data_IF_802804151112
#
_entry.id   IF_802804151112
#
_cell.length_a   1.000
_cell.length_b   1.000
_cell.length_c   1.000
_cell.angle_alpha   90.00
_cell.angle_beta   90.00
_cell.angle_gamma   90.00
#
_symmetry.space_group_name_H-M   'P 1'
#
loop_
_entity.id
_entity.type
_entity.pdbx_description
1 polymer ?
#
# COMPACT_ATOMS: atom_id res chain seq x y z
N UNK A 1 -1.85 -10.03 -21.30
CA UNK A 1 -0.66 -9.50 -20.05
C UNK A 1 -0.70 -10.88 -19.34
N UNK A 2 0.91 -11.17 -19.24
CA UNK A 2 1.27 -11.99 -18.11
C UNK A 2 1.87 -11.59 -17.34
N UNK A 3 1.48 -12.07 -16.21
CA UNK A 3 2.65 -11.40 -14.45
C UNK A 3 3.42 -13.07 -14.17
N UNK A 4 4.33 -12.23 -13.87
CA UNK A 4 5.48 -13.21 -13.18
C UNK A 4 6.34 -12.88 -12.29
N UNK A 5 5.97 -13.78 -11.27
CA UNK A 5 6.34 -13.28 -9.51
C UNK A 5 7.75 -14.50 -9.39
N UNK A 6 8.70 -13.21 -8.90
CA UNK A 6 10.01 -13.95 -8.16
C UNK A 6 9.94 -13.53 -6.62
N UNK A 7 10.55 -14.61 -5.76
CA UNK A 7 10.57 -13.92 -4.57
C UNK A 7 11.81 -14.73 -3.62
N UNK A 8 12.58 -14.48 -2.63
CA UNK A 8 14.02 -14.91 -2.33
C UNK A 8 14.17 -14.62 -0.57
N UNK A 9 14.30 -15.22 0.04
CA UNK A 9 15.01 -15.36 1.51
C UNK A 9 16.64 -15.22 1.95
N UNK A 10 17.13 -14.94 0.56
CA UNK A 10 18.52 -14.76 1.00
C UNK A 10 18.94 -13.48 1.65
N UNK A 11 19.10 -13.21 3.06
CA UNK A 11 19.49 -11.74 3.67
C UNK A 11 20.28 -10.70 3.10
N UNK A 12 21.37 -11.18 1.94
CA UNK A 12 22.37 -10.52 1.28
C UNK A 12 21.55 -9.78 -0.04
N UNK A 13 20.80 -8.36 0.06
CA UNK A 13 19.91 -8.04 -1.07
C UNK A 13 20.54 -7.95 -2.91
N UNK A 14 21.78 -8.31 -2.55
CA UNK A 14 22.22 -8.93 -4.22
C UNK A 14 21.81 -10.26 -4.84
N UNK A 15 22.16 -11.02 -3.72
CA UNK A 15 21.63 -12.24 -3.89
C UNK A 15 19.94 -12.57 -3.87
N UNK A 16 19.50 -12.16 -3.12
CA UNK A 16 18.11 -12.29 -2.74
C UNK A 16 17.40 -11.23 -4.53
N UNK A 17 17.99 -10.52 -5.17
CA UNK A 17 17.73 -9.88 -6.55
C UNK A 17 17.99 -10.98 -7.90
N UNK A 18 19.31 -11.29 -7.51
CA UNK A 18 19.77 -12.28 -8.66
C UNK A 18 18.76 -13.43 -8.43
N UNK A 19 18.52 -13.68 -7.45
CA UNK A 19 17.32 -14.70 -6.92
C UNK A 19 16.07 -14.62 -8.06
N UNK A 20 15.81 -13.40 -7.63
CA UNK A 20 14.56 -13.49 -8.05
C UNK A 20 14.62 -12.82 -9.75
N UNK A 21 15.70 -12.54 -9.68
CA UNK A 21 15.81 -11.82 -11.62
C UNK A 21 15.75 -13.28 -12.29
N UNK A 22 16.71 -14.20 -11.53
CA UNK A 22 16.86 -15.80 -12.05
C UNK A 22 15.47 -16.03 -12.32
N UNK A 23 14.58 -15.97 -11.46
CA UNK A 23 13.18 -16.96 -11.30
C UNK A 23 12.47 -16.32 -12.65
N UNK A 24 12.18 -14.86 -12.58
CA UNK A 24 11.36 -14.28 -13.61
C UNK A 24 11.98 -14.62 -15.06
N UNK A 25 12.89 -13.90 -15.07
CA UNK A 25 13.58 -14.31 -16.14
C UNK A 25 13.77 -15.55 -16.96
N UNK A 26 13.53 -16.79 -16.01
CA UNK A 26 12.97 -18.18 -16.63
C UNK A 26 11.92 -18.97 -16.82
N UNK A 27 10.93 -17.68 -16.75
CA UNK A 27 9.39 -18.07 -16.72
C UNK A 27 8.92 -16.80 -17.76
N UNK A 28 9.64 -15.69 -17.70
CA UNK A 28 8.95 -14.64 -19.21
C UNK A 28 8.90 -14.94 -20.38
N UNK A 29 10.12 -15.97 -20.86
CA UNK A 29 9.99 -15.95 -22.19
C UNK A 29 10.43 -15.11 -23.12
N UNK A 30 9.55 -14.68 -24.07
CA UNK A 30 9.79 -13.94 -25.00
C UNK A 30 9.44 -12.17 -24.86
N UNK A 31 8.34 -12.12 -23.94
CA UNK A 31 7.77 -10.82 -22.95
C UNK A 31 9.00 -10.29 -22.77
N UNK A 32 8.73 -8.84 -22.35
CA UNK A 32 9.44 -7.90 -22.03
C UNK A 32 8.75 -7.17 -20.40
N UNK A 33 9.44 -7.30 -19.75
CA UNK A 33 8.89 -6.50 -18.21
C UNK A 33 8.13 -4.95 -18.67
N UNK A 34 7.53 -4.55 -18.35
CA UNK A 34 7.28 -3.14 -18.42
C UNK A 34 6.64 -2.69 -17.16
N UNK A 35 6.40 -3.15 -16.18
CA UNK A 35 6.08 -3.00 -14.70
C UNK A 35 6.21 -3.90 -13.92
N UNK A 36 6.62 -3.30 -12.40
CA UNK A 36 6.89 -3.69 -11.47
C UNK A 36 5.97 -3.42 -10.05
N UNK A 37 5.88 -4.75 -9.39
CA UNK A 37 5.32 -4.23 -8.05
C UNK A 37 6.87 -4.55 -6.91
N UNK A 38 6.91 -4.30 -6.44
CA UNK A 38 8.31 -4.85 -5.18
C UNK A 38 7.82 -4.48 -3.70
N UNK A 39 8.16 -5.82 -2.67
CA UNK A 39 7.64 -5.71 -1.83
C UNK A 39 8.86 -6.60 -0.91
N UNK A 40 9.32 -5.60 -0.01
CA UNK A 40 10.66 -5.61 0.57
C UNK A 40 10.52 -5.81 2.38
N UNK A 41 11.27 -6.61 2.72
CA UNK A 41 11.36 -6.28 4.19
C UNK A 41 12.44 -4.98 4.55
N UNK A 42 11.92 -4.48 5.56
CA UNK A 42 13.01 -3.72 5.74
C UNK A 42 14.69 -3.49 6.27
N UNK A 43 14.87 -4.70 6.41
CA UNK A 43 16.68 -4.78 6.52
C UNK A 43 17.40 -4.56 5.59
N UNK A 44 17.14 -5.06 4.05
CA UNK A 44 17.42 -4.71 2.63
C UNK A 44 17.80 -3.39 2.47
N UNK A 45 19.66 -3.01 2.02
CA UNK A 45 19.45 -1.75 1.54
C UNK A 45 18.64 -1.60 0.16
N UNK A 46 17.87 -0.85 0.10
CA UNK A 46 16.80 -0.79 -0.44
C UNK A 46 17.30 -0.36 -1.73
N UNK A 47 18.19 0.85 -1.58
CA UNK A 47 19.19 1.37 -3.22
C UNK A 47 19.63 0.32 -3.98
N UNK A 48 20.14 -0.57 -3.00
CA UNK A 48 21.44 -1.39 -3.66
C UNK A 48 20.27 -2.36 -4.41
N UNK A 49 19.13 -2.91 -3.35
CA UNK A 49 17.94 -3.60 -4.60
C UNK A 49 17.75 -3.13 -5.46
N UNK A 50 17.15 -1.94 -5.69
CA UNK A 50 16.65 -0.79 -6.40
C UNK A 50 17.27 -0.99 -7.73
N UNK A 51 18.91 -0.72 -7.52
CA UNK A 51 20.14 -0.86 -8.42
C UNK A 51 20.34 -1.92 -9.22
N UNK A 52 20.24 -3.25 -8.19
CA UNK A 52 20.32 -4.51 -8.84
C UNK A 52 18.88 -4.96 -10.09
N UNK A 53 17.72 -4.21 -9.19
CA UNK A 53 16.37 -4.32 -10.43
C UNK A 53 16.82 -3.27 -11.59
N UNK A 54 17.20 -2.17 -11.44
CA UNK A 54 17.35 -1.09 -12.65
C UNK A 54 18.35 -2.12 -13.55
N UNK A 55 18.83 -2.40 -13.09
CA UNK A 55 20.35 -3.15 -14.11
C UNK A 55 19.56 -4.04 -14.77
N UNK A 56 18.86 -5.63 -14.15
CA UNK A 56 18.62 -6.44 -14.64
C UNK A 56 17.15 -6.44 -15.85
N UNK A 57 16.17 -5.00 -15.50
CA UNK A 57 15.19 -4.52 -16.27
C UNK A 57 15.22 -3.38 -16.61
N UNK A 58 16.07 -2.98 -17.34
CA UNK A 58 16.05 -1.60 -17.74
C UNK A 58 14.86 -0.51 -18.08
N UNK A 59 14.67 0.25 -17.19
CA UNK A 59 13.24 1.36 -17.22
C UNK A 59 11.84 0.59 -17.17
N UNK A 60 11.85 -0.70 -16.49
CA UNK A 60 10.95 -0.44 -15.61
C UNK A 60 10.15 0.06 -14.68
N UNK A 61 8.62 0.20 -14.95
CA UNK A 61 8.32 1.12 -14.38
C UNK A 61 7.81 0.63 -13.12
N UNK A 62 8.10 1.03 -12.40
CA UNK A 62 8.89 0.56 -10.49
C UNK A 62 8.13 1.31 -9.56
N UNK A 63 7.18 0.53 -8.90
CA UNK A 63 6.29 0.98 -7.57
C UNK A 63 6.88 -0.20 -6.57
N UNK A 64 6.83 0.08 -5.34
CA UNK A 64 6.73 -0.81 -3.97
C UNK A 64 6.56 -0.38 -2.75
N UNK A 65 6.70 -1.06 -1.92
CA UNK A 65 7.21 -0.71 -0.21
C UNK A 65 7.85 -1.52 0.39
N UNK A 66 8.24 -1.30 1.55
CA UNK A 66 8.62 -2.09 2.64
C UNK A 66 7.36 -3.01 3.09
N UNK A 67 7.71 -3.61 3.65
CA UNK A 67 6.43 -5.05 4.30
C UNK A 67 7.22 -5.88 5.30
N UNK A 68 6.61 -6.49 6.16
CA UNK A 68 6.81 -6.97 6.93
C UNK A 68 6.32 -8.75 7.51
N UNK A 69 6.11 -9.21 6.18
CA UNK A 69 6.37 -10.47 5.25
C UNK A 69 5.60 -10.31 3.86
N UNK A 70 6.43 -11.07 3.40
CA UNK A 70 5.67 -11.48 1.58
C UNK A 70 5.36 -12.71 1.31
N UNK A 71 4.41 -12.73 0.53
CA UNK A 71 3.28 -13.89 0.02
C UNK A 71 3.70 -13.69 -1.59
N UNK A 72 3.78 -14.80 -1.75
CA UNK A 72 3.63 -14.96 -3.27
C UNK A 72 3.15 -16.60 -3.89
N UNK A 73 2.42 -16.68 -5.23
CA UNK A 73 2.73 -18.47 -5.73
C UNK A 73 4.18 -19.06 -5.90
N UNK A 74 5.01 -18.79 -5.56
CA UNK A 74 6.37 -19.04 -5.76
C UNK A 74 7.26 -19.95 -4.69
N UNK A 75 7.06 -18.70 -3.35
CA UNK A 75 7.34 -19.48 -2.17
C UNK A 75 6.55 -19.54 -1.16
N UNK A 76 5.14 -19.29 -1.18
CA UNK A 76 4.37 -19.00 -0.05
C UNK A 76 4.56 -18.00 0.39
N UNK A 77 4.08 -18.03 2.02
CA UNK A 77 4.91 -16.69 3.09
C UNK A 77 5.91 -16.91 3.50
N UNK A 78 6.53 -16.11 3.41
CA UNK A 78 8.05 -15.85 4.00
C UNK A 78 8.19 -14.38 4.60
N UNK A 79 8.81 -13.96 5.59
CA UNK A 79 9.49 -13.59 6.64
C UNK A 79 10.96 -12.90 5.79
N UNK A 80 11.60 -11.53 5.85
CA UNK A 80 12.94 -11.15 5.48
C UNK A 80 12.98 -11.05 4.49
N UNK A 81 11.81 -11.19 3.51
CA UNK A 81 12.29 -11.73 2.12
C UNK A 81 12.20 -10.30 1.22
N UNK A 82 12.15 -10.70 -0.16
CA UNK A 82 12.03 -9.72 -1.10
C UNK A 82 11.06 -10.40 -2.26
N UNK A 83 9.99 -9.92 -2.69
CA UNK A 83 8.85 -10.38 -3.77
C UNK A 83 8.67 -9.39 -5.02
N UNK A 84 8.73 -9.95 -6.07
CA UNK A 84 8.90 -9.08 -7.18
C UNK A 84 7.67 -9.42 -8.09
N UNK A 85 6.58 -8.69 -8.50
CA UNK A 85 5.87 -9.03 -9.52
C UNK A 85 6.11 -8.01 -10.84
N UNK A 86 6.25 -8.67 -11.86
CA UNK A 86 6.40 -8.20 -13.28
C UNK A 86 5.01 -8.21 -14.23
N UNK A 87 4.83 -7.03 -14.76
CA UNK A 87 3.76 -7.12 -15.70
C UNK A 87 4.52 -7.17 -16.77
N UNK A 88 3.81 -8.10 -18.27
CA UNK A 88 4.41 -7.59 -19.16
C UNK A 88 3.34 -7.77 -20.20
N UNK A 89 3.67 -7.26 -20.99
CA UNK A 89 2.54 -7.11 -22.33
C UNK A 89 3.10 -5.39 -23.48
N UNK A 90 2.54 -5.93 -24.59
CA UNK A 90 3.28 -4.62 -25.94
C UNK A 90 1.68 -3.87 -26.00
N UNK A 91 0.59 -4.31 -25.33
CA UNK A 91 -0.48 -3.40 -25.43
C UNK A 91 -0.92 -2.82 -24.50
N UNK A 92 -0.55 -3.01 -23.29
CA UNK A 92 -0.78 -2.05 -21.86
C UNK A 92 0.51 -1.29 -21.60
N UNK A 93 0.43 0.08 -21.57
CA UNK A 93 1.14 0.61 -20.93
C UNK A 93 0.80 1.35 -19.26
N UNK A 94 2.35 1.25 -18.75
CA UNK A 94 2.71 2.32 -17.57
C UNK A 94 3.01 3.31 -17.11
N UNK A 95 2.42 4.17 -16.51
CA UNK A 95 3.01 5.18 -15.76
C UNK A 95 3.37 4.99 -14.66
N UNK A 96 4.30 5.46 -13.73
CA UNK A 96 4.62 5.80 -12.08
C UNK A 96 4.62 7.10 -11.73
N UNK A 97 4.50 7.37 -10.49
CA UNK A 97 4.78 8.64 -9.81
C UNK A 97 4.49 8.64 -8.46
N UNK A 98 5.07 9.38 -8.06
CA UNK A 98 5.40 9.92 -6.33
C UNK A 98 4.80 11.34 -6.03
N UNK A 99 4.66 11.34 -4.73
CA UNK A 99 4.44 12.24 -3.99
C UNK A 99 5.02 12.47 -2.26
N UNK A 100 6.10 13.33 -2.21
CA UNK A 100 6.33 13.08 -0.17
C UNK A 100 5.80 14.49 0.09
N UNK A 101 5.72 14.47 1.50
CA UNK A 101 5.15 15.26 2.55
C UNK A 101 3.96 14.20 3.03
N UNK A 102 3.55 13.44 3.07
CA UNK A 102 2.09 12.88 2.95
C UNK A 102 1.32 13.33 4.05
N UNK A 103 2.29 13.25 5.46
CA UNK A 103 2.26 13.80 6.64
C UNK A 103 1.38 15.56 7.06
N UNK A 104 1.92 15.85 6.37
CA UNK A 104 1.79 17.48 6.10
C UNK A 104 1.03 18.17 5.33
N UNK A 105 1.05 17.56 3.70
CA UNK A 105 0.44 18.28 2.42
C UNK A 105 -0.03 17.26 1.69
N UNK A 106 -1.01 15.85 1.99
CA UNK A 106 -1.53 14.72 1.38
C UNK A 106 -2.27 14.66 0.34
N UNK A 107 -3.36 15.96 -0.14
CA UNK A 107 -3.06 16.65 -1.51
C UNK A 107 -2.35 16.55 -2.49
N UNK A 108 -1.53 17.50 -2.07
CA UNK A 108 -0.45 17.78 -2.69
C UNK A 108 0.22 17.20 -3.23
N UNK A 109 0.63 15.89 -2.52
CA UNK A 109 1.52 14.53 -2.49
C UNK A 109 0.66 13.54 -3.50
N UNK A 110 -0.69 13.57 -3.35
CA UNK A 110 -1.22 12.75 -4.16
C UNK A 110 -1.55 13.51 -5.77
N UNK A 111 -1.70 14.65 -6.13
CA UNK A 111 -1.72 15.24 -7.32
C UNK A 111 -0.29 15.06 -8.00
N UNK A 112 0.81 15.50 -6.80
CA UNK A 112 2.00 15.11 -7.85
C UNK A 112 2.48 13.48 -8.16
N UNK A 113 2.00 12.88 -7.22
CA UNK A 113 2.19 11.15 -7.93
C UNK A 113 1.36 10.64 -8.61
N UNK A 114 0.12 11.35 -9.23
CA UNK A 114 -0.99 11.44 -10.32
C UNK A 114 -0.43 12.22 -11.36
N UNK A 115 -0.06 13.04 -11.16
CA UNK A 115 0.93 14.21 -12.42
C UNK A 115 1.81 13.23 -12.99
N UNK A 116 2.54 12.82 -12.15
CA UNK A 116 3.81 11.93 -12.48
C UNK A 116 3.47 10.92 -13.06
N UNK A 117 2.82 10.02 -12.93
CA UNK A 117 2.49 8.97 -13.43
C UNK A 117 1.14 9.20 -15.02
N UNK A 118 1.07 10.26 -14.65
CA UNK A 118 0.21 10.32 -16.23
C UNK A 118 0.99 10.59 -17.01
N UNK A 119 2.00 11.74 -16.81
CA UNK A 119 3.18 12.07 -17.80
C UNK A 119 4.25 10.87 -18.19
N UNK A 120 4.34 10.17 -17.24
CA UNK A 120 4.85 8.57 -17.49
C UNK A 120 4.41 7.59 -18.09
N UNK A 121 2.88 7.45 -18.06
CA UNK A 121 2.25 6.87 -19.05
C UNK A 121 1.95 7.16 -20.28
N UNK A 122 2.58 7.98 -20.50
CA UNK A 122 2.63 8.73 -22.23
C UNK A 122 1.37 9.20 -22.83
N UNK A 123 1.27 10.44 -23.83
CA UNK A 123 -0.02 10.88 -24.17
C UNK A 123 -1.06 9.91 -24.84
N UNK A 124 -0.49 8.89 -25.20
CA UNK A 124 -1.23 7.53 -26.25
C UNK A 124 -1.98 6.77 -25.57
N UNK A 125 -1.87 6.37 -24.41
CA UNK A 125 -2.12 5.40 -23.59
C UNK A 125 -3.46 6.48 -22.43
N UNK A 126 -4.82 5.62 -23.19
CA UNK A 126 -6.06 6.12 -21.74
C UNK A 126 -5.78 5.61 -20.61
N UNK A 127 -5.59 6.20 -19.50
CA UNK A 127 -5.56 5.91 -18.32
C UNK A 127 -6.81 4.99 -17.84
N UNK A 128 -6.93 3.66 -17.06
CA UNK A 128 -7.71 2.55 -16.75
C UNK A 128 -8.37 2.41 -15.65
N UNK A 129 -6.99 2.58 -14.53
CA UNK A 129 -7.07 2.36 -13.16
C UNK A 129 -5.66 2.72 -12.89
N UNK A 130 -5.56 2.49 -11.32
CA UNK A 130 -3.94 2.94 -10.77
C UNK A 130 -4.07 1.97 -9.68
N UNK A 131 -2.93 1.64 -9.21
CA UNK A 131 -2.36 0.82 -8.01
C UNK A 131 -1.67 1.84 -7.08
N UNK A 132 -2.12 1.92 -5.92
CA UNK A 132 -1.59 2.95 -4.96
C UNK A 132 -0.68 1.94 -3.71
N UNK A 133 0.42 3.05 -3.72
CA UNK A 133 1.46 2.30 -1.84
C UNK A 133 1.50 3.46 -1.34
N UNK A 134 1.07 3.44 0.13
CA UNK A 134 1.35 4.57 0.42
C UNK A 134 1.97 4.45 2.31
N UNK A 135 1.83 5.52 2.73
CA UNK A 135 2.48 5.97 4.75
C UNK A 135 0.79 5.06 5.00
N UNK A 136 1.59 4.24 6.10
CA UNK A 136 0.12 3.81 6.94
C UNK A 136 -0.63 4.70 7.39
N UNK A 137 0.56 5.70 8.12
CA UNK A 137 -0.02 6.26 9.41
C UNK A 137 -1.30 7.45 8.61
N UNK A 138 -0.11 8.32 7.83
CA UNK A 138 -0.82 9.76 7.41
C UNK A 138 -1.92 9.62 6.34
N UNK A 139 -1.80 8.64 5.13
CA UNK A 139 -2.38 8.68 4.07
C UNK A 139 -3.55 8.81 3.93
N UNK A 140 -4.25 7.56 4.69
CA UNK A 140 -5.25 7.68 5.47
C UNK A 140 -6.29 8.94 5.56
N UNK A 141 -5.21 10.05 6.09
CA UNK A 141 -6.57 10.89 6.69
C UNK A 141 -5.83 12.92 6.05
N UNK A 142 -4.61 12.66 5.31
CA UNK A 142 -4.22 13.49 5.25
C UNK A 142 -4.74 14.14 3.26
N UNK A 143 -5.69 13.26 2.93
CA UNK A 143 -6.57 13.50 1.70
C UNK A 143 -5.33 13.51 0.43
N UNK A 144 -4.58 12.45 0.53
CA UNK A 144 -4.18 11.77 -0.57
C UNK A 144 -5.01 11.47 -1.74
N UNK A 145 -5.59 10.43 -1.41
CA UNK A 145 -7.00 10.24 -2.21
C UNK A 145 -7.53 11.37 -2.85
N UNK A 146 -7.83 12.21 -2.54
CA UNK A 146 -8.23 13.70 -3.10
C UNK A 146 -7.08 14.25 -4.19
N UNK A 147 -6.17 13.92 -3.81
CA UNK A 147 -5.56 14.82 -4.46
C UNK A 147 -5.42 13.73 -6.05
N UNK A 148 -5.13 12.10 -5.89
CA UNK A 148 -5.02 11.72 -6.83
C UNK A 148 -6.38 11.94 -7.63
N UNK A 149 -7.68 11.82 -6.99
CA UNK A 149 -9.16 12.29 -7.69
C UNK A 149 -8.99 13.33 -8.48
N UNK A 150 -8.06 14.84 -7.89
CA UNK A 150 -8.12 15.74 -8.55
C UNK A 150 -7.64 15.69 -9.73
N UNK A 151 -6.55 14.68 -9.90
CA UNK A 151 -5.86 14.61 -11.47
C UNK A 151 -6.80 13.72 -12.08
N UNK A 152 -7.04 12.44 -12.16
CA UNK A 152 -7.30 11.47 -12.18
C UNK A 152 -9.03 11.33 -12.56
N UNK A 153 -9.58 11.99 -11.85
CA UNK A 153 -11.03 11.73 -12.04
C UNK A 153 -11.71 11.21 -10.60
N UNK A 154 -12.87 12.01 -10.31
CA UNK A 154 -13.64 11.53 -9.07
C UNK A 154 -13.63 9.84 -9.17
N UNK A 155 -14.31 9.26 -10.33
CA UNK A 155 -14.41 8.19 -10.27
C UNK A 155 -13.72 6.86 -10.79
N UNK A 156 -12.49 7.54 -10.76
CA UNK A 156 -11.56 6.84 -11.60
C UNK A 156 -10.91 5.67 -10.32
N UNK A 157 -10.83 4.54 -10.52
CA UNK A 157 -10.42 3.59 -10.21
C UNK A 157 -9.10 3.08 -9.39
N UNK A 158 -8.82 3.57 -8.41
CA UNK A 158 -7.93 3.47 -7.29
C UNK A 158 -7.74 2.42 -6.31
N UNK A 159 -6.92 0.97 -6.39
CA UNK A 159 -6.84 0.14 -5.36
C UNK A 159 -5.19 0.40 -5.42
N UNK A 160 -4.66 -0.88 -3.49
CA UNK A 160 -3.94 -0.90 -3.35
C UNK A 160 -3.84 -0.74 -1.80
N UNK A 161 -2.59 -0.50 -1.10
CA UNK A 161 -2.32 -0.99 0.17
C UNK A 161 -1.78 0.42 0.50
N UNK A 162 -0.82 -0.13 2.12
CA UNK A 162 0.35 0.96 2.51
C UNK A 162 1.77 -0.15 2.86
N UNK A 163 2.24 0.67 2.93
CA UNK A 163 3.82 -0.46 3.76
C UNK A 163 3.60 -0.68 5.03
N UNK A 164 4.25 -1.84 5.25
CA UNK A 164 4.56 -2.40 6.67
C UNK A 164 6.02 -2.18 6.99
N UNK A 165 6.09 -2.45 8.63
CA UNK A 165 7.09 -2.18 8.95
C UNK A 165 7.00 -3.34 10.25
N UNK A 166 8.18 -3.88 11.12
CA UNK A 166 8.38 -4.92 11.77
C UNK A 166 7.51 -3.61 12.91
N UNK A 167 6.99 -4.31 14.06
CA UNK A 167 6.84 -3.82 15.39
C UNK A 167 8.14 -3.17 15.98
N UNK A 168 8.82 -3.48 15.89
CA UNK A 168 10.17 -2.57 16.25
C UNK A 168 10.35 -1.43 15.56
N UNK A 169 10.23 -1.11 14.29
CA UNK A 169 10.62 0.12 13.27
C UNK A 169 9.59 0.64 13.50
N UNK A 170 9.49 1.95 13.34
CA UNK A 170 8.70 3.18 13.29
C UNK A 170 8.41 3.46 11.71
N UNK A 171 9.48 3.53 10.61
CA UNK A 171 9.53 3.94 9.77
C UNK A 171 9.39 2.91 8.44
N UNK A 172 8.38 3.16 7.81
CA UNK A 172 8.31 2.72 6.66
C UNK A 172 9.02 3.61 5.13
N UNK A 173 8.95 2.18 4.30
CA UNK A 173 9.58 3.06 2.76
C UNK A 173 8.62 2.99 1.58
N UNK A 174 8.31 3.88 1.10
CA UNK A 174 8.14 3.49 -0.85
C UNK A 174 8.99 3.67 -1.54
N UNK A 175 8.59 3.29 -2.82
CA UNK A 175 9.73 2.71 -3.95
C UNK A 175 9.31 3.24 -5.18
N UNK A 176 9.88 4.20 -6.01
CA UNK A 176 9.33 4.76 -7.33
C UNK A 176 11.05 4.77 -7.79
N UNK A 177 10.81 3.50 -9.13
CA UNK A 177 12.02 3.40 -9.74
C UNK A 177 13.23 3.59 -9.04
N UNK A 178 14.44 3.70 -8.82
CA UNK A 178 15.29 4.33 -8.22
C UNK A 178 15.13 5.02 -7.04
N UNK A 179 13.86 5.47 -6.80
CA UNK A 179 14.11 6.28 -5.54
C UNK A 179 13.37 5.44 -4.17
N UNK A 180 14.07 5.63 -2.92
CA UNK A 180 13.84 5.47 -2.08
C UNK A 180 12.97 6.50 -1.16
N UNK A 181 11.35 6.72 -0.59
CA UNK A 181 11.13 7.35 -0.38
C UNK A 181 10.37 7.19 0.94
N UNK A 182 9.76 8.03 1.97
CA UNK A 182 9.11 7.83 3.38
C UNK A 182 8.18 8.94 3.62
N UNK A 183 7.03 8.91 4.31
CA UNK A 183 6.30 10.09 4.46
C UNK A 183 5.95 10.46 3.02
N UNK A 184 5.66 9.15 1.85
CA UNK A 184 5.53 8.99 0.66
C UNK A 184 4.60 8.32 0.28
N UNK A 185 3.72 8.70 -1.10
CA UNK A 185 3.06 7.71 -1.77
C UNK A 185 3.65 7.99 -3.11
N UNK A 186 3.30 6.57 -4.07
CA UNK A 186 3.29 6.01 -5.10
C UNK A 186 2.34 5.31 -5.46
N UNK A 187 2.08 6.05 -6.71
CA UNK A 187 1.13 5.20 -7.77
C UNK A 187 1.61 4.44 -9.15
N UNK A 188 0.97 3.19 -9.71
CA UNK A 188 0.76 2.39 -10.87
C UNK A 188 0.02 3.09 -11.30
N UNK A 189 -0.35 3.49 -12.67
CA UNK A 189 -1.01 3.71 -13.49
C UNK A 189 -0.92 3.02 -15.06
N UNK A 190 -1.95 2.09 -15.10
CA UNK A 190 -2.02 1.05 -16.16
C UNK A 190 -3.15 2.20 -17.31
N UNK A 191 -2.48 1.53 -18.51
CA UNK A 191 -3.21 2.43 -19.51
C UNK A 191 -3.41 1.34 -20.90
N UNK A 192 -4.57 1.53 -21.92
CA UNK A 192 -4.28 0.80 -22.63
C UNK A 192 -5.83 -0.15 -22.37
N UNK A 193 -6.12 -0.93 -23.73
CA UNK A 193 -7.33 -2.30 -23.72
C UNK A 193 -7.06 -3.26 -23.02
N UNK A 194 -7.21 -2.19 -21.21
CA UNK A 194 -7.47 -3.09 -20.04
C UNK A 194 -8.60 -3.69 -19.24
N UNK A 195 -9.37 -4.25 -19.30
CA UNK A 195 -10.50 -5.34 -18.34
C UNK A 195 -10.26 -5.36 -16.99
N UNK A 196 -10.71 -4.68 -16.30
CA UNK A 196 -10.54 -4.81 -14.73
C UNK A 196 -11.77 -5.10 -13.58
N UNK A 197 -11.25 -6.34 -12.38
CA UNK A 197 -12.24 -6.68 -11.44
C UNK A 197 -11.65 -6.11 -10.18
N UNK A 198 -11.97 -5.89 -8.39
CA UNK A 198 -11.34 -5.56 -7.54
C UNK A 198 -12.33 -6.51 -6.71
N UNK A 199 -11.89 -6.83 -5.66
CA UNK A 199 -12.57 -7.15 -4.41
C UNK A 199 -11.79 -7.35 -3.74
N UNK A 200 -12.11 -6.76 -2.35
CA UNK A 200 -11.66 -6.60 -0.92
C UNK A 200 -12.27 -7.49 0.11
N UNK A 201 -11.57 -8.34 0.71
CA UNK A 201 -12.37 -9.01 1.86
C UNK A 201 -11.36 -9.11 3.07
N UNK A 202 -11.88 -8.57 4.16
CA UNK A 202 -11.13 -8.76 5.15
C UNK A 202 -11.21 -10.25 6.55
N UNK A 203 -10.85 -10.52 6.79
CA UNK A 203 -10.86 -11.73 7.57
C UNK A 203 -11.71 -11.84 9.08
N UNK A 204 -11.92 -10.24 8.92
CA UNK A 204 -12.53 -9.85 10.42
C UNK A 204 -14.23 -9.73 10.45
N UNK A 205 -14.74 -10.36 11.67
CA UNK A 205 -16.49 -10.63 12.21
C UNK A 205 -16.36 -9.56 13.12
N UNK A 206 -17.70 -8.81 12.76
CA UNK A 206 -17.98 -7.60 13.82
C UNK A 206 -17.74 -8.07 15.11
N UNK A 207 -17.94 -7.48 16.30
CA UNK A 207 -18.64 -8.73 17.82
C UNK A 207 -18.94 -7.52 18.42
N UNK A 208 -20.10 -7.62 19.01
CA UNK A 208 -20.75 -6.76 20.00
C UNK A 208 -21.85 -5.80 19.53
N UNK A 209 -22.61 -4.49 19.73
CA UNK A 209 -23.40 -3.57 19.47
C UNK A 209 -23.05 -2.43 18.31
N UNK A 210 -23.48 -2.15 17.84
CA UNK A 210 -23.39 -1.06 16.86
C UNK A 210 -23.77 -0.22 17.85
N UNK A 211 -22.58 1.19 18.11
CA UNK A 211 -23.19 2.13 19.26
C UNK A 211 -22.65 3.25 17.71
N UNK A 212 -22.94 5.00 17.85
CA UNK A 212 -22.68 5.61 17.37
C UNK A 212 -21.35 6.30 17.85
N UNK A 213 -20.86 6.96 16.83
CA UNK A 213 -19.35 7.70 16.86
C UNK A 213 -19.77 9.03 17.06
N UNK A 214 -19.60 9.71 18.69
CA UNK A 214 -20.25 10.89 18.86
C UNK A 214 -18.99 12.13 19.01
N UNK A 215 -17.53 11.61 18.87
CA UNK A 215 -16.74 12.67 18.54
C UNK A 215 -15.37 12.35 18.04
N UNK A 216 -14.99 12.81 16.87
CA UNK A 216 -13.76 12.30 16.38
C UNK A 216 -12.73 13.67 15.74
N UNK A 217 -11.45 13.72 15.84
CA UNK A 217 -10.74 14.33 14.97
C UNK A 217 -9.82 13.62 13.91
N UNK A 218 -10.03 13.90 13.02
CA UNK A 218 -9.50 12.87 11.67
C UNK A 218 -9.19 11.53 12.16
N UNK A 219 -7.64 10.99 12.92
CA UNK A 219 -7.91 9.52 13.02
C UNK A 219 -8.15 9.13 14.72
N UNK A 220 -8.49 10.27 15.24
CA UNK A 220 -8.57 10.10 16.69
C UNK A 220 -9.86 9.98 17.34
N UNK A 221 -9.92 9.06 17.71
CA UNK A 221 -11.61 8.41 18.23
C UNK A 221 -11.70 9.30 19.69
N UNK A 222 -12.81 9.76 19.66
CA UNK A 222 -12.87 10.57 21.30
C UNK A 222 -14.35 10.08 22.17
N UNK A 223 -15.09 9.55 21.54
CA UNK A 223 -16.32 9.11 22.05
C UNK A 223 -17.01 8.73 21.25
N UNK A 224 -17.99 7.54 22.11
CA UNK A 224 -19.07 6.23 21.04
C UNK A 224 -19.97 6.22 22.06
N UNK A 225 -20.64 6.40 21.62
CA UNK A 225 -22.45 7.05 22.76
C UNK A 225 -21.72 8.03 23.83
N UNK A 226 -22.26 7.50 25.33
CA UNK A 226 -21.66 8.29 25.93
C UNK A 226 -20.90 7.95 26.65
N UNK A 227 -19.87 6.96 26.64
CA UNK A 227 -18.51 7.20 26.69
C UNK A 227 -17.29 7.75 26.26
N UNK A 228 -16.17 7.64 27.01
CA UNK A 228 -14.87 7.61 26.03
C UNK A 228 -14.75 6.73 24.74
N UNK A 229 -14.09 7.30 23.71
CA UNK A 229 -13.68 5.79 22.95
C UNK A 229 -12.69 4.21 23.68
N UNK A 230 -11.76 5.14 24.73
CA UNK A 230 -10.89 4.21 25.23
C UNK A 230 -11.34 3.20 26.19
N UNK A 231 -12.31 3.39 27.07
CA UNK A 231 -14.09 2.49 27.85
C UNK A 231 -14.58 2.17 26.89
N UNK A 232 -15.12 2.67 25.85
CA UNK A 232 -15.87 1.50 25.02
C UNK A 232 -15.07 0.07 24.82
N UNK A 233 -13.72 0.68 23.53
CA UNK A 233 -12.95 -0.32 23.78
C UNK A 233 -12.92 -1.70 24.80
N UNK A 234 -12.30 -0.62 25.90
CA UNK A 234 -11.89 -1.67 27.13
C UNK A 234 -12.96 -2.66 27.50
N UNK A 235 -14.49 -2.12 27.07
CA UNK A 235 -15.47 -3.02 27.79
C UNK A 235 -16.08 -4.04 26.79
N UNK A 236 -15.10 -4.42 25.71
CA UNK A 236 -15.00 -5.19 24.80
C UNK A 236 -14.10 -5.82 24.56
N UNK A 237 -12.98 -5.93 25.33
CA UNK A 237 -11.75 -6.92 25.01
C UNK A 237 -10.81 -6.81 26.65
N UNK A 238 -11.30 -6.17 27.35
CA UNK A 238 -11.19 -6.70 28.93
C UNK A 238 -10.14 -5.66 29.30
N UNK A 239 -9.53 -5.66 30.17
CA UNK A 239 -8.34 -4.51 30.55
C UNK A 239 -6.96 -4.68 30.09
N UNK A 240 -6.61 -5.90 28.77
CA UNK A 240 -5.54 -5.74 28.42
C UNK A 240 -5.29 -4.75 27.49
N UNK A 241 -4.46 -4.17 27.30
CA UNK A 241 -3.80 -2.98 26.20
C UNK A 241 -3.52 -3.71 25.12
N UNK A 242 -4.74 -4.48 24.32
CA UNK A 242 -4.15 -4.98 23.21
C UNK A 242 -5.16 -4.93 22.00
N UNK A 243 -4.88 -3.31 22.16
CA UNK A 243 -5.92 -1.80 21.14
C UNK A 243 -5.40 -2.28 19.45
N UNK A 244 -4.25 -3.04 19.17
CA UNK A 244 -3.70 -3.20 17.56
C UNK A 244 -4.18 -4.71 17.81
N UNK A 245 -4.55 -5.18 18.45
CA UNK A 245 -4.91 -6.52 18.20
C UNK A 245 -6.34 -6.88 17.90
N UNK A 246 -7.48 -5.76 18.05
CA UNK A 246 -8.80 -5.82 17.80
C UNK A 246 -9.10 -4.85 17.05
N UNK A 247 -10.01 -4.98 16.01
CA UNK A 247 -9.96 -3.42 14.90
C UNK A 247 -11.93 -3.18 15.39
N UNK A 248 -11.61 -1.81 15.05
CA UNK A 248 -13.20 -1.48 14.90
C UNK A 248 -14.05 -1.56 13.32
N UNK A 249 -15.54 -2.32 13.55
CA UNK A 249 -15.84 -2.19 12.19
C UNK A 249 -16.80 -1.21 12.55
N UNK A 250 -16.62 -0.24 11.73
CA UNK A 250 -17.11 0.93 11.33
C UNK A 250 -18.36 0.88 10.19
N UNK A 251 -19.22 1.01 10.38
CA UNK A 251 -20.61 1.41 9.37
C UNK A 251 -20.74 2.82 8.47
N UNK A 252 -20.53 3.18 7.88
CA UNK A 252 -21.74 4.36 6.94
C UNK A 252 -23.17 4.22 7.75
N UNK A 253 -23.75 5.29 7.93
CA UNK A 253 -25.00 5.75 8.33
C UNK A 253 -25.85 4.93 7.54
N UNK A 254 -26.74 4.00 7.74
CA UNK A 254 -27.63 3.18 6.84
C UNK A 254 -27.21 2.53 6.30
N UNK A 255 -25.72 2.14 6.22
CA UNK A 255 -25.30 0.78 5.54
C UNK A 255 -25.18 -0.32 6.16
N UNK A 256 -25.27 -1.32 5.39
CA UNK A 256 -25.38 -2.96 6.77
C UNK A 256 -23.29 -3.06 6.16
N UNK A 257 -22.60 -2.89 5.44
CA UNK A 257 -21.45 -3.32 4.93
C UNK A 257 -20.24 -2.20 5.96
N UNK A 258 -19.49 -2.93 6.51
CA UNK A 258 -18.38 -2.50 7.08
C UNK A 258 -17.12 -2.20 6.79
N UNK A 259 -16.02 -1.44 6.99
CA UNK A 259 -14.97 -1.24 7.13
C UNK A 259 -13.94 -1.62 8.13
N UNK A 260 -12.67 -1.79 8.20
CA UNK A 260 -11.97 -2.23 9.30
C UNK A 260 -11.15 -1.38 9.89
N UNK A 261 -11.22 -0.52 10.97
CA UNK A 261 -10.26 0.21 11.46
C UNK A 261 -9.60 -0.36 12.75
N UNK A 262 -8.04 -0.54 12.19
CA UNK A 262 -7.30 -0.40 13.89
C UNK A 262 -6.78 0.89 14.84
N UNK A 263 -6.64 0.38 15.90
CA UNK A 263 -6.50 0.91 16.98
C UNK A 263 -5.12 1.11 17.65
N UNK A 264 -4.19 1.47 16.57
CA UNK A 264 -2.60 1.19 16.92
C UNK A 264 -2.34 1.93 18.37
N UNK A 265 -2.54 2.95 18.39
CA UNK A 265 -2.61 3.53 19.70
C UNK A 265 -3.63 4.26 20.83
N UNK A 266 -3.60 4.19 21.96
CA UNK A 266 -4.34 4.60 22.97
C UNK A 266 -3.85 5.50 23.96
N UNK A 267 -4.79 6.49 24.64
CA UNK A 267 -4.56 7.21 25.34
C UNK A 267 -5.44 7.10 26.60
N UNK A 268 -5.46 6.79 27.98
CA UNK A 268 -6.73 6.76 28.73
C UNK A 268 -6.76 7.92 29.86
N UNK A 269 -5.67 8.60 29.31
CA UNK A 269 -5.72 10.26 30.23
C UNK A 269 -7.03 10.75 28.94
N UNK A 270 -7.16 11.02 27.70
CA UNK A 270 -7.37 11.28 27.20
C UNK A 270 -9.01 11.04 26.73
N UNK A 271 -8.91 9.72 27.10
CA UNK A 271 -10.10 8.52 26.48
C UNK A 271 -10.42 8.48 25.38
N UNK A 272 -9.02 8.54 24.52
CA UNK A 272 -9.18 8.25 22.80
C UNK A 272 -8.61 7.01 22.39
N UNK A 273 -9.23 6.23 21.15
CA UNK A 273 -8.18 5.35 20.77
C UNK A 273 -7.88 5.85 19.10
#
# INVERSE_FOLDING_TARGET
MKVVVGQSEDPQGANAVADVVAQISGEIGRLSPKAGILFCSLDYDHGAVLRGLEEAFPGLALIGCTTDGEMSSSLGFTEDSLCLAVLCSDRVAFGVGQGGGVSTAGTAAGEQAARMAVENLGADAQPRLALILADPISAGTSGVDVGIKNVLGMDFPVFGGVSAAHSKKRTTSQFCNGVVGTDNVVLLLVGGPVEYSFGIKGGHTPLGPKKAVTRYDRNVLYRVGETTAYDYFRSAIGENDLFMNFCLAVYEKGSDDYFVLSAPVSDSQAGTV
#
